data_IF_296614721798
#
_entry.id   IF_296614721798
#
_cell.length_a   1.000
_cell.length_b   1.000
_cell.length_c   1.000
_cell.angle_alpha   90.00
_cell.angle_beta   90.00
_cell.angle_gamma   90.00
#
_symmetry.space_group_name_H-M   'P 1'
#
loop_
_entity.id
_entity.type
_entity.pdbx_description
1 polymer ?
#
# COMPACT_ATOMS: atom_id res chain seq x y z
N UNK A 1 -7.49 44.50 -3.70
CA UNK A 1 -8.24 43.55 -2.50
C UNK A 1 -8.84 42.39 -3.02
N UNK A 2 -7.93 41.46 -3.34
CA UNK A 2 -7.48 40.55 -4.34
C UNK A 2 -7.89 39.08 -3.34
N UNK A 3 -9.63 38.78 -3.29
CA UNK A 3 -10.21 37.59 -2.94
C UNK A 3 -9.02 36.36 -3.84
N UNK A 4 -8.44 35.70 -2.88
CA UNK A 4 -7.91 33.96 -4.06
C UNK A 4 -8.58 32.95 -3.39
N UNK A 5 -9.73 32.93 -4.59
CA UNK A 5 -9.96 31.79 -4.16
C UNK A 5 -9.36 30.24 -4.38
N UNK A 6 -9.11 30.13 -3.03
CA UNK A 6 -8.57 28.86 -2.50
C UNK A 6 -9.18 27.48 -3.40
N UNK A 7 -8.70 27.54 -3.98
CA UNK A 7 -9.30 25.51 -5.51
C UNK A 7 -9.09 24.41 -4.18
N UNK A 8 -10.19 24.07 -3.83
CA UNK A 8 -10.15 22.96 -2.71
C UNK A 8 -9.66 21.92 -3.52
N UNK A 9 -8.04 21.73 -3.91
CA UNK A 9 -7.77 20.06 -4.62
C UNK A 9 -8.90 19.33 -4.16
N UNK A 10 -9.39 18.32 -4.75
CA UNK A 10 -10.35 17.43 -3.80
C UNK A 10 -8.85 16.44 -4.16
N UNK A 11 -8.26 16.39 -2.62
CA UNK A 11 -7.25 15.17 -2.26
C UNK A 11 -7.64 14.01 -2.38
N UNK A 12 -7.38 13.54 -3.32
CA UNK A 12 -7.54 11.97 -3.85
C UNK A 12 -6.37 11.13 -2.64
N UNK A 13 -6.93 10.56 -1.54
CA UNK A 13 -5.87 9.94 -0.48
C UNK A 13 -4.48 8.91 -0.86
N UNK A 14 -4.36 8.55 -1.74
CA UNK A 14 -3.85 7.33 -2.84
C UNK A 14 -2.92 7.76 -3.70
N UNK A 15 -1.77 8.95 -3.28
CA UNK A 15 -0.52 9.46 -3.84
C UNK A 15 0.11 8.78 -3.30
N UNK A 16 1.34 8.39 -3.90
CA UNK A 16 2.53 7.99 -3.08
C UNK A 16 3.30 9.01 -2.42
N UNK A 17 2.46 10.47 -2.75
CA UNK A 17 3.22 11.55 -1.92
C UNK A 17 2.59 11.37 -0.63
N UNK A 18 1.23 11.03 -0.03
CA UNK A 18 0.73 10.41 1.07
C UNK A 18 1.15 9.35 2.11
N UNK A 19 2.11 8.44 1.31
CA UNK A 19 2.46 7.59 1.96
C UNK A 19 2.53 7.77 3.81
N UNK A 20 3.68 8.39 3.45
CA UNK A 20 4.26 9.24 4.94
C UNK A 20 3.33 9.84 5.52
N UNK A 21 2.61 10.38 5.64
CA UNK A 21 1.58 10.63 6.24
C UNK A 21 0.26 9.79 6.83
N UNK A 22 -0.28 8.51 5.78
CA UNK A 22 -0.33 7.34 6.37
C UNK A 22 -0.07 6.49 7.24
N UNK A 23 1.21 6.46 6.88
CA UNK A 23 2.08 5.81 7.59
C UNK A 23 2.73 6.33 8.95
N UNK A 24 2.39 7.32 9.21
CA UNK A 24 2.43 8.30 10.37
C UNK A 24 1.70 8.14 11.49
N UNK A 25 0.12 7.59 10.75
CA UNK A 25 -1.53 7.08 11.89
C UNK A 25 -1.00 5.87 12.53
N UNK A 26 0.09 5.12 11.59
CA UNK A 26 0.01 3.92 12.31
C UNK A 26 1.29 3.33 12.65
N UNK A 27 1.52 4.46 13.46
CA UNK A 27 2.80 4.45 14.15
C UNK A 27 4.35 4.07 13.11
N UNK A 28 4.36 4.42 11.98
CA UNK A 28 5.85 4.49 11.30
C UNK A 28 6.14 5.89 10.92
N UNK A 29 7.35 6.31 11.18
CA UNK A 29 8.06 7.56 11.00
C UNK A 29 9.40 6.76 9.29
N UNK A 30 9.24 8.22 8.76
CA UNK A 30 10.57 7.68 7.80
C UNK A 30 12.12 7.47 8.15
N UNK A 31 12.70 6.62 7.99
CA UNK A 31 14.06 6.47 8.29
C UNK A 31 14.82 6.57 7.22
N UNK A 32 15.84 7.64 7.91
CA UNK A 32 17.28 7.16 6.64
C UNK A 32 18.27 6.01 6.53
N UNK A 33 17.96 5.49 7.87
CA UNK A 33 19.02 4.02 7.62
C UNK A 33 17.80 2.83 9.06
N UNK A 34 18.11 1.87 8.45
CA UNK A 34 17.12 0.62 9.25
C UNK A 34 15.63 0.69 8.64
N UNK A 35 15.39 1.55 8.49
CA UNK A 35 13.77 1.04 7.88
C UNK A 35 13.84 -0.15 7.15
N UNK A 36 12.41 -0.68 6.98
CA UNK A 36 12.21 -1.72 5.97
C UNK A 36 11.18 -0.85 4.73
N UNK A 37 11.51 -1.27 3.44
CA UNK A 37 10.79 -0.67 2.59
C UNK A 37 9.11 -1.43 2.24
N UNK A 38 8.87 -1.02 1.90
CA UNK A 38 7.51 -1.07 1.33
C UNK A 38 7.47 -1.46 0.04
N UNK A 39 6.33 -2.74 -0.69
CA UNK A 39 5.99 -2.36 -2.09
C UNK A 39 4.24 -2.47 -2.06
N UNK A 40 3.85 -2.03 -3.09
CA UNK A 40 2.96 -1.76 -3.41
C UNK A 40 1.92 -1.99 -4.99
N UNK A 41 0.78 -2.24 -4.97
CA UNK A 41 -0.61 -2.47 -6.10
C UNK A 41 -0.87 -1.01 -5.91
N UNK A 42 -0.87 -0.50 -7.74
CA UNK A 42 -1.88 0.54 -8.18
C UNK A 42 -3.22 0.59 -8.58
N UNK A 43 -4.41 1.18 -8.42
CA UNK A 43 -5.33 1.11 -9.38
C UNK A 43 -5.13 1.66 -10.57
N UNK A 44 -6.31 1.18 -11.79
CA UNK A 44 -5.94 1.44 -13.07
C UNK A 44 -5.68 2.93 -13.13
N UNK A 45 -5.76 3.84 -12.15
CA UNK A 45 -5.87 5.44 -12.49
C UNK A 45 -4.38 5.91 -11.82
N UNK A 46 -3.88 4.89 -11.56
CA UNK A 46 -2.47 4.76 -10.73
C UNK A 46 -2.60 5.70 -9.60
N UNK A 47 -3.33 5.51 -8.51
CA UNK A 47 -3.97 5.46 -7.66
C UNK A 47 -2.97 4.26 -6.86
N UNK A 48 -2.69 4.29 -5.57
CA UNK A 48 -2.46 3.24 -4.48
C UNK A 48 -3.58 2.36 -4.15
N UNK A 49 -3.47 1.18 -4.69
CA UNK A 49 -4.61 0.50 -4.11
C UNK A 49 -4.50 -0.42 -2.69
N UNK A 50 -3.26 -0.96 -2.90
CA UNK A 50 -2.51 -2.32 -1.61
C UNK A 50 -0.96 -1.88 -1.20
N UNK A 51 -0.75 -1.54 -0.07
CA UNK A 51 0.27 -1.51 0.35
C UNK A 51 1.06 -2.37 1.62
N UNK A 52 2.29 -2.83 1.37
CA UNK A 52 2.75 -3.87 2.40
C UNK A 52 4.23 -3.92 2.60
N UNK A 53 5.45 -4.08 3.48
CA UNK A 53 6.19 -4.68 3.32
C UNK A 53 6.92 -5.21 2.61
N UNK A 54 8.29 -4.36 2.19
CA UNK A 54 8.62 -5.25 0.90
C UNK A 54 9.05 -6.82 1.60
N UNK A 55 9.29 -7.54 3.17
CA UNK A 55 9.77 -8.99 3.89
C UNK A 55 8.32 -9.47 3.52
N UNK A 56 7.16 -9.12 3.06
CA UNK A 56 6.01 -9.81 3.39
C UNK A 56 5.91 -10.88 2.21
N UNK A 57 6.11 -12.06 3.02
CA UNK A 57 6.27 -13.31 2.58
C UNK A 57 4.84 -14.14 2.07
N UNK A 58 3.46 -13.89 2.30
CA UNK A 58 2.38 -13.83 2.19
C UNK A 58 1.91 -13.04 1.55
N UNK A 59 0.72 -12.97 0.56
CA UNK A 59 -0.06 -11.75 0.41
C UNK A 59 -1.25 -11.58 1.03
N UNK A 60 -1.08 -11.18 2.14
CA UNK A 60 -2.23 -10.85 3.08
C UNK A 60 -3.18 -9.72 2.78
N UNK A 61 -2.75 -9.29 1.53
CA UNK A 61 -4.01 -8.17 1.00
C UNK A 61 -5.25 -9.09 -0.02
N UNK A 62 -4.85 -9.77 -0.16
CA UNK A 62 -5.69 -11.33 -0.81
C UNK A 62 -6.92 -11.21 0.66
N UNK A 63 -6.60 -11.24 1.81
CA UNK A 63 -7.48 -11.47 2.72
C UNK A 63 -8.88 -10.44 2.50
N UNK A 64 -8.61 -9.26 1.91
CA UNK A 64 -9.31 -7.97 1.40
C UNK A 64 -10.30 -8.14 0.21
N UNK A 65 -9.59 -8.96 -0.29
CA UNK A 65 -10.19 -9.34 -1.32
C UNK A 65 -10.85 -10.51 -2.03
N UNK A 66 -12.32 -10.29 -2.43
CA UNK A 66 -13.52 -10.86 -2.55
C UNK A 66 -13.21 -11.82 -3.80
N UNK A 67 -12.64 -12.84 -3.46
CA UNK A 67 -12.88 -14.48 -4.54
C UNK A 67 -14.04 -14.96 -4.78
N UNK A 68 -15.00 -14.18 -4.73
CA UNK A 68 -16.45 -14.57 -5.55
C UNK A 68 -16.29 -15.67 -6.63
N UNK A 69 -16.04 -15.06 -7.47
CA UNK A 69 -15.96 -14.63 -8.71
C UNK A 69 -14.65 -15.91 -8.83
N UNK A 70 -14.71 -17.17 -10.10
CA UNK A 70 -14.00 -18.39 -10.73
C UNK A 70 -12.72 -17.33 -11.24
N UNK A 71 -12.66 -16.08 -11.91
CA UNK A 71 -11.99 -15.49 -12.29
C UNK A 71 -10.93 -14.43 -11.26
N UNK A 72 -11.56 -14.10 -10.05
CA UNK A 72 -11.40 -13.73 -9.10
C UNK A 72 -10.11 -14.77 -8.03
N UNK A 73 -10.95 -16.38 -8.22
CA UNK A 73 -10.24 -17.05 -7.57
C UNK A 73 -8.93 -17.27 -8.24
N UNK A 74 -8.74 -17.32 -9.48
CA UNK A 74 -7.52 -18.09 -10.34
C UNK A 74 -6.51 -16.50 -9.85
N UNK A 75 -7.25 -15.46 -9.96
CA UNK A 75 -6.02 -14.20 -9.61
C UNK A 75 -5.78 -14.76 -8.19
N UNK A 76 -6.51 -15.01 -6.88
CA UNK A 76 -5.89 -15.29 -5.83
C UNK A 76 -4.87 -16.34 -5.63
N UNK A 77 -4.98 -17.08 -6.50
CA UNK A 77 -4.09 -18.48 -6.67
C UNK A 77 -2.94 -17.99 -7.38
N UNK A 78 -2.80 -16.97 -7.98
CA UNK A 78 -1.30 -16.91 -9.27
C UNK A 78 -1.06 -16.00 -8.33
N UNK A 79 -1.27 -14.73 -7.73
CA UNK A 79 -1.11 -13.87 -6.66
C UNK A 79 -0.13 -14.63 -5.56
N UNK A 80 -0.76 -15.96 -4.99
CA UNK A 80 -0.15 -16.94 -4.00
C UNK A 80 1.12 -17.50 -4.55
N UNK A 81 1.34 -18.27 -5.81
CA UNK A 81 2.36 -18.79 -6.29
C UNK A 81 3.13 -17.86 -6.57
N UNK A 82 3.30 -16.61 -7.05
CA UNK A 82 3.76 -15.52 -7.11
C UNK A 82 4.48 -15.54 -5.99
N UNK A 83 4.01 -15.20 -4.76
CA UNK A 83 4.38 -14.93 -3.13
C UNK A 83 5.32 -16.33 -2.65
N UNK A 84 4.83 -17.68 -3.10
CA UNK A 84 5.55 -18.45 -2.51
C UNK A 84 7.23 -18.82 -3.68
N UNK A 85 6.78 -18.61 -4.76
CA UNK A 85 8.06 -18.31 -5.33
C UNK A 85 8.99 -17.34 -5.08
N UNK A 86 8.74 -16.17 -4.43
CA UNK A 86 9.33 -15.04 -3.71
C UNK A 86 9.85 -14.47 -5.39
N UNK A 87 8.91 -14.44 -5.74
CA UNK A 87 9.33 -13.33 -7.36
C UNK A 87 8.10 -12.38 -7.33
N UNK A 88 7.30 -11.90 -6.13
CA UNK A 88 6.55 -10.65 -6.06
C UNK A 88 7.29 -9.23 -6.43
N UNK A 89 8.92 -9.50 -6.42
CA UNK A 89 9.43 -8.39 -6.74
C UNK A 89 9.71 -8.19 -8.19
N UNK A 90 9.55 -8.85 -9.21
CA UNK A 90 8.93 -8.52 -10.66
C UNK A 90 7.96 -7.72 -11.08
N UNK A 91 6.84 -8.65 -10.45
CA UNK A 91 5.37 -8.02 -10.36
C UNK A 91 5.22 -6.31 -9.63
N UNK A 92 5.65 -6.44 -8.30
CA UNK A 92 5.44 -5.32 -7.44
C UNK A 92 6.30 -4.73 -7.06
N UNK A 93 6.37 -3.55 -7.49
CA UNK A 93 7.62 -2.44 -7.68
C UNK A 93 7.64 -1.94 -5.87
N UNK A 94 9.21 -1.67 -5.55
CA UNK A 94 9.52 -0.95 -4.40
C UNK A 94 8.50 0.39 -4.14
N UNK A 95 7.91 0.77 -3.06
CA UNK A 95 7.63 2.44 -3.09
C UNK A 95 8.46 3.27 -2.58
N UNK A 96 8.82 4.56 -2.99
CA UNK A 96 9.75 5.26 -2.43
C UNK A 96 10.27 5.38 -0.90
N UNK A 97 11.03 5.60 -0.56
CA UNK A 97 11.56 5.92 0.89
C UNK A 97 11.34 4.43 1.82
N UNK A 98 11.82 4.62 3.48
CA UNK A 98 12.05 3.64 4.20
C UNK A 98 11.38 4.37 5.45
N UNK A 99 11.00 3.30 5.86
CA UNK A 99 10.11 3.33 7.49
C UNK A 99 10.29 2.74 8.16
N UNK A 100 10.35 3.25 9.48
CA UNK A 100 10.87 2.70 10.91
C UNK A 100 9.45 2.99 11.69
N UNK A 101 9.26 1.54 12.25
CA UNK A 101 7.86 1.38 13.56
C UNK A 101 8.59 2.44 14.64
N UNK A 102 7.18 3.13 14.96
CA UNK A 102 7.98 4.18 16.50
C UNK A 102 7.39 3.35 17.64
N UNK A 103 6.94 2.15 17.76
CA UNK A 103 6.71 1.71 18.75
C UNK A 103 5.34 1.66 19.56
N UNK A 104 4.62 2.75 18.59
CA UNK A 104 3.31 2.87 18.67
C UNK A 104 2.16 2.55 18.06
N UNK A 105 2.83 1.66 17.43
CA UNK A 105 1.97 -0.07 16.32
C UNK A 105 0.89 -0.49 17.34
N UNK A 106 -0.18 -1.50 17.08
CA UNK A 106 -0.89 -1.94 17.45
C UNK A 106 -0.68 -3.42 16.58
N UNK A 107 0.06 -3.50 16.23
CA UNK A 107 0.42 -4.58 14.71
C UNK A 107 1.74 -5.33 14.90
N UNK A 108 1.69 -6.75 14.26
CA UNK A 108 3.01 -6.85 14.26
C UNK A 108 3.75 -5.93 13.23
N UNK A 109 5.45 -5.34 13.54
CA UNK A 109 6.47 -4.83 12.74
C UNK A 109 6.60 -5.84 11.26
N UNK A 110 6.51 -5.52 10.54
CA UNK A 110 6.66 -6.04 9.22
C UNK A 110 5.39 -7.32 8.82
N UNK A 111 4.70 -7.27 9.19
CA UNK A 111 3.31 -8.40 9.23
C UNK A 111 2.13 -7.86 8.77
N UNK A 112 2.17 -6.82 7.91
CA UNK A 112 0.35 -6.60 7.60
C UNK A 112 0.53 -5.91 6.07
N UNK A 113 -0.94 -5.82 5.63
CA UNK A 113 -1.28 -5.29 4.55
C UNK A 113 -2.28 -4.16 4.72
N UNK A 114 -2.36 -3.05 3.80
CA UNK A 114 -3.35 -2.09 3.86
C UNK A 114 -3.81 -1.67 2.47
N UNK A 115 -4.72 -1.34 2.81
CA UNK A 115 -6.22 -1.41 1.50
C UNK A 115 -6.23 0.19 1.53
N UNK A 116 -5.79 0.68 0.41
CA UNK A 116 -5.47 2.29 0.66
C UNK A 116 -7.36 3.30 -0.05
N UNK A 117 -7.76 1.72 -0.68
CA UNK A 117 -9.45 2.38 -1.39
C UNK A 117 -8.96 2.22 -2.87
N UNK A 118 -10.54 1.99 -3.64
CA UNK A 118 -10.78 2.03 -4.99
C UNK A 118 -10.68 3.16 -5.70
N UNK A 119 -10.66 3.10 -7.12
CA UNK A 119 -10.81 4.62 -7.58
C UNK A 119 -12.46 4.71 -7.36
N UNK A 120 -12.76 6.05 -6.95
CA UNK A 120 -14.40 6.58 -6.71
C UNK A 120 -14.72 7.64 -7.83
N UNK A 121 -15.50 7.42 -8.19
CA UNK A 121 -16.28 9.19 -9.37
C UNK A 121 -16.14 9.91 -7.70
N UNK A 122 -15.10 10.98 -7.77
CA UNK A 122 -15.32 12.01 -7.34
C UNK A 122 -15.56 13.02 -8.76
#
# INVERSE_FOLDING_TARGET
MTETLSSAAVVTNADPAHLPALLARLGYAPAATGGFRLRGCRNPDGSLRWVWPATLRQPLFLEFYNAASTKARLFSALVRVVFACRLDGLFFKKLPGEFAATGQQAWPVGGFALFTGTPGPN
#
